data_IF_270787527961
#
_entry.id   IF_270787527961
#
_cell.length_a   1.000
_cell.length_b   1.000
_cell.length_c   1.000
_cell.angle_alpha   90.00
_cell.angle_beta   90.00
_cell.angle_gamma   90.00
#
_symmetry.space_group_name_H-M   'P 1'
#
loop_
_entity.id
_entity.type
_entity.pdbx_description
1 polymer ?
#
# COMPACT_ATOMS: atom_id res chain seq x y z
N UNK A 1 -22.03 5.68 8.28
CA UNK A 1 -21.40 5.20 8.59
C UNK A 1 -20.87 3.21 8.10
N UNK A 2 -19.34 3.36 7.73
CA UNK A 2 -18.77 2.24 7.42
C UNK A 2 -18.18 1.06 8.05
N UNK A 3 -18.26 -0.15 7.57
CA UNK A 3 -17.44 -1.20 8.76
C UNK A 3 -15.98 -0.93 8.41
N UNK A 4 -15.13 -0.63 9.26
CA UNK A 4 -13.82 -0.75 8.85
C UNK A 4 -13.33 -1.80 8.86
N UNK A 5 -12.22 -1.80 7.42
CA UNK A 5 -11.98 -3.32 6.58
C UNK A 5 -10.11 -3.22 6.44
N UNK A 6 -9.31 -2.26 6.39
CA UNK A 6 -8.40 -2.49 5.63
C UNK A 6 -7.89 -1.13 6.26
N UNK A 7 -6.44 -1.97 6.98
CA UNK A 7 -5.16 -0.50 7.52
C UNK A 7 -4.09 -0.86 6.43
N UNK A 8 -3.52 -0.28 5.88
CA UNK A 8 -2.53 -0.07 5.15
C UNK A 8 -1.21 1.25 4.87
N UNK A 9 -0.14 0.50 4.97
CA UNK A 9 0.92 1.19 4.59
C UNK A 9 1.09 1.57 2.96
N UNK A 10 1.08 2.71 2.46
CA UNK A 10 1.68 2.80 0.72
C UNK A 10 3.30 2.81 0.81
N UNK A 11 3.60 1.80 -0.55
CA UNK A 11 3.12 1.48 -1.11
C UNK A 11 2.44 0.06 -0.59
N UNK A 12 1.42 -0.09 -0.78
CA UNK A 12 0.54 -1.58 -0.51
C UNK A 12 1.70 -2.82 -1.04
N UNK A 13 2.13 -2.58 -2.03
CA UNK A 13 3.08 -3.99 -3.27
C UNK A 13 3.18 -2.98 -3.94
N UNK A 14 4.38 -4.18 -4.78
CA UNK A 14 5.25 -3.51 -5.84
C UNK A 14 5.63 -4.76 -6.46
N UNK A 15 6.40 -4.68 -7.36
CA UNK A 15 7.07 -5.24 -8.00
C UNK A 15 8.59 -6.30 -7.22
N UNK A 16 8.38 -7.74 -7.17
CA UNK A 16 9.46 -8.60 -6.37
C UNK A 16 10.66 -7.82 -6.56
N UNK A 17 11.37 -7.92 -7.78
CA UNK A 17 12.45 -7.39 -8.08
C UNK A 17 12.89 -5.80 -8.40
N UNK A 18 11.84 -4.71 -7.55
CA UNK A 18 12.20 -3.61 -7.91
C UNK A 18 11.95 -2.89 -6.22
N UNK A 19 12.20 -1.70 -6.05
CA UNK A 19 11.50 -0.86 -4.56
C UNK A 19 10.31 -0.88 -4.70
N UNK A 20 9.71 -0.88 -4.01
CA UNK A 20 8.10 -1.19 -4.30
C UNK A 20 7.38 0.34 -4.52
N UNK A 21 8.68 1.08 -4.02
CA UNK A 21 8.04 2.71 -4.33
C UNK A 21 8.47 3.70 -5.43
N UNK A 22 9.52 2.90 -6.11
CA UNK A 22 10.15 3.73 -7.23
C UNK A 22 9.83 2.58 -8.87
N UNK A 23 8.94 1.71 -8.59
CA UNK A 23 8.05 1.14 -9.94
C UNK A 23 9.51 0.14 -10.61
N UNK A 24 9.00 -0.33 -11.93
CA UNK A 24 9.50 -1.13 -12.36
C UNK A 24 10.79 -0.81 -13.42
N UNK A 25 10.94 0.48 -13.62
CA UNK A 25 11.83 1.33 -14.29
C UNK A 25 13.00 1.88 -13.30
N UNK A 26 13.00 2.05 -12.09
CA UNK A 26 14.05 1.75 -11.34
C UNK A 26 15.48 1.10 -11.25
N UNK A 27 16.57 1.94 -11.28
CA UNK A 27 17.87 0.95 -12.00
C UNK A 27 18.79 0.59 -10.37
N UNK A 28 19.38 -0.01 -10.03
CA UNK A 28 20.63 0.09 -9.01
C UNK A 28 21.81 0.70 -9.70
N UNK A 29 22.21 0.98 -8.50
CA UNK A 29 22.16 1.33 -7.24
C UNK A 29 21.28 1.67 -6.25
N UNK A 30 20.40 1.53 -5.75
CA UNK A 30 19.40 2.10 -5.05
C UNK A 30 19.87 2.79 -3.63
N UNK A 31 19.67 4.60 -3.52
CA UNK A 31 19.81 4.74 -2.68
C UNK A 31 19.46 4.21 -0.71
N UNK A 32 20.22 4.21 -0.05
CA UNK A 32 19.48 3.96 1.68
C UNK A 32 18.28 4.15 1.91
N UNK A 33 17.58 5.21 1.91
CA UNK A 33 16.67 5.98 1.21
C UNK A 33 15.56 5.26 0.84
N UNK A 34 16.06 4.83 -0.22
CA UNK A 34 15.01 3.75 -1.29
C UNK A 34 15.14 2.31 -0.24
N UNK A 35 16.18 1.68 -0.02
CA UNK A 35 16.17 0.60 0.22
C UNK A 35 15.36 0.12 1.40
N UNK A 36 15.76 1.90 2.53
CA UNK A 36 15.13 1.47 3.87
C UNK A 36 14.08 1.07 4.09
N UNK A 37 13.28 2.13 3.05
CA UNK A 37 11.57 2.04 2.76
C UNK A 37 11.05 1.24 2.17
N UNK A 38 11.81 0.60 1.01
CA UNK A 38 11.22 -1.21 0.77
C UNK A 38 11.63 -1.90 1.73
N UNK A 39 12.34 -1.81 2.27
CA UNK A 39 12.30 -2.79 3.28
C UNK A 39 10.96 -2.51 4.21
N UNK A 40 10.79 -2.11 4.79
CA UNK A 40 9.73 -1.16 5.52
C UNK A 40 8.35 -1.39 4.97
N UNK A 41 8.14 -1.18 3.71
CA UNK A 41 6.84 -1.14 2.94
C UNK A 41 7.17 -3.04 3.20
N UNK A 42 7.54 -3.73 2.45
CA UNK A 42 7.87 -5.39 2.88
C UNK A 42 7.57 -5.51 3.84
N UNK A 43 8.35 -5.30 4.91
CA UNK A 43 7.88 -6.17 6.58
C UNK A 43 6.65 -5.49 6.84
N UNK A 44 5.98 -4.01 6.53
CA UNK A 44 4.75 -3.72 7.09
C UNK A 44 3.84 -4.64 6.43
N UNK A 45 3.83 -5.64 5.55
CA UNK A 45 2.70 -6.52 5.04
C UNK A 45 1.79 -7.28 6.01
N UNK A 46 2.63 -8.30 6.42
CA UNK A 46 2.38 -9.06 7.15
C UNK A 46 1.35 -8.04 8.43
N UNK A 47 2.14 -7.39 9.07
CA UNK A 47 1.67 -6.74 10.61
C UNK A 47 0.17 -5.67 9.87
N UNK A 48 0.50 -5.42 8.89
CA UNK A 48 -0.74 -4.41 8.71
C UNK A 48 -2.12 -5.21 7.92
N UNK A 49 -1.63 -6.62 7.06
CA UNK A 49 -3.07 -7.43 6.80
C UNK A 49 -3.31 -8.39 8.33
N UNK A 50 -2.91 -8.45 9.12
CA UNK A 50 -2.90 -9.55 10.41
C UNK A 50 -3.95 -8.06 11.16
N UNK A 51 -3.43 -7.40 11.33
CA UNK A 51 -4.02 -5.89 12.05
C UNK A 51 -5.89 -5.63 11.32
N UNK A 52 -5.42 -5.71 9.69
CA UNK A 52 -6.54 -5.65 9.09
C UNK A 52 -7.89 -6.60 9.30
N UNK A 53 -7.07 -7.96 9.38
CA UNK A 53 -7.98 -8.95 9.87
C UNK A 53 -8.98 -9.14 11.03
N UNK A 54 -8.14 -8.73 12.26
CA UNK A 54 -8.22 -8.54 13.71
C UNK A 54 -9.28 -7.22 13.75
N UNK A 55 -9.14 -6.07 12.82
CA UNK A 55 -9.83 -5.01 13.57
C UNK A 55 -11.26 -5.35 12.43
N UNK A 56 -11.37 -6.18 11.27
CA UNK A 56 -12.42 -6.79 10.87
C UNK A 56 -13.23 -7.23 11.28
N UNK A 57 -12.89 -8.52 12.38
CA UNK A 57 -13.46 -9.53 13.19
C UNK A 57 -13.98 -8.60 14.32
N UNK A 58 -13.72 -7.31 15.05
CA UNK A 58 -14.00 -6.43 15.79
C UNK A 58 -15.57 -5.67 15.44
N UNK A 59 -16.07 -5.73 14.40
CA UNK A 59 -16.68 -5.03 13.75
C UNK A 59 -16.74 -3.67 13.55
N UNK A 60 -15.75 -3.19 13.73
CA UNK A 60 -15.91 -1.61 14.20
C UNK A 60 -16.51 -1.04 13.14
N UNK A 61 -17.26 0.15 13.56
CA UNK A 61 -17.91 0.88 12.65
C UNK A 61 -17.22 2.01 12.78
N UNK A 62 -16.51 2.84 11.74
CA UNK A 62 -15.97 4.42 11.26
C UNK A 62 -16.84 4.57 10.08
N UNK A 63 -16.19 6.11 10.25
CA UNK A 63 -16.11 7.13 9.10
C UNK A 63 -15.96 6.43 7.54
N UNK A 64 -14.44 5.40 7.53
CA UNK A 64 -14.69 5.13 6.29
C UNK A 64 -14.22 3.71 6.20
N UNK A 65 -14.23 2.93 5.06
CA UNK A 65 -14.02 1.56 5.20
C UNK A 65 -12.55 1.41 5.50
N UNK A 66 -11.69 1.97 5.20
CA UNK A 66 -10.14 2.02 4.38
C UNK A 66 -9.15 3.41 5.17
N UNK A 67 -8.20 2.93 6.00
CA UNK A 67 -7.04 3.95 5.95
C UNK A 67 -6.02 3.30 5.57
N UNK A 68 -5.13 4.51 4.98
CA UNK A 68 -3.93 4.47 5.14
C UNK A 68 -2.90 5.44 5.59
N UNK A 69 -1.62 4.99 5.03
CA UNK A 69 -0.28 5.75 6.01
C UNK A 69 0.59 6.19 4.55
N UNK A 70 1.45 7.41 4.41
CA UNK A 70 2.09 7.29 3.36
C UNK A 70 3.74 7.02 4.52
N UNK A 71 4.85 6.57 3.41
CA UNK A 71 6.09 6.13 3.89
C UNK A 71 7.30 7.76 3.49
N UNK A 72 7.49 8.33 4.45
CA UNK A 72 8.50 9.08 3.81
C UNK A 72 10.18 8.67 4.34
N UNK A 73 11.18 8.52 3.09
CA UNK A 73 12.82 8.47 3.82
C UNK A 73 13.30 9.61 4.28
N UNK A 74 13.58 9.48 5.41
CA UNK A 74 14.38 10.81 5.84
C UNK A 74 15.88 10.10 6.11
N UNK A 75 16.89 10.85 5.68
CA UNK A 75 18.30 9.97 6.29
C UNK A 75 19.00 11.05 7.45
N UNK A 76 17.97 10.99 8.49
CA UNK A 76 18.01 12.25 9.57
C UNK A 76 17.62 11.39 11.05
N UNK A 77 16.29 10.73 10.63
CA UNK A 77 16.19 10.24 12.19
C UNK A 77 16.78 9.09 12.79
N UNK A 78 16.97 8.83 13.73
CA UNK A 78 17.83 7.22 14.38
C UNK A 78 16.57 6.55 15.09
N UNK A 79 15.32 6.93 14.53
CA UNK A 79 14.08 6.36 15.18
C UNK A 79 13.30 6.08 13.78
N UNK A 80 12.45 5.69 14.17
CA UNK A 80 11.32 5.23 13.07
C UNK A 80 9.80 6.30 13.49
N UNK A 81 9.30 7.45 12.57
CA UNK A 81 8.83 8.58 13.45
C UNK A 81 7.48 8.12 12.87
N UNK A 82 6.60 8.45 13.52
CA UNK A 82 5.02 8.35 13.38
C UNK A 82 4.37 10.08 13.37
N UNK A 83 3.92 10.57 12.16
CA UNK A 83 3.05 11.45 11.89
C UNK A 83 1.51 11.44 11.90
N UNK A 84 0.95 12.08 12.90
CA UNK A 84 -0.80 11.28 12.40
C UNK A 84 -1.45 12.48 12.95
N UNK A 85 -2.70 12.26 11.38
CA UNK A 85 -3.46 13.26 11.40
C UNK A 85 -4.84 12.74 11.41
N UNK A 86 -5.38 12.54 12.36
CA UNK A 86 -6.92 12.35 12.22
C UNK A 86 -7.67 12.95 11.61
N UNK A 87 -7.39 14.24 11.59
CA UNK A 87 -8.68 15.21 10.45
C UNK A 87 -8.20 14.99 9.09
N UNK A 88 -6.98 14.32 8.45
CA UNK A 88 -7.00 13.67 7.12
C UNK A 88 -8.16 12.51 7.25
N UNK A 89 -8.64 11.81 8.19
CA UNK A 89 -9.09 10.09 8.07
C UNK A 89 -10.68 10.63 7.43
N UNK A 90 -11.08 11.67 7.18
CA UNK A 90 -11.99 11.85 6.29
C UNK A 90 -11.73 11.56 4.81
N UNK A 91 -10.89 11.81 4.58
CA UNK A 91 -9.72 11.58 2.76
C UNK A 91 -9.22 9.85 3.15
N UNK A 92 -9.47 8.74 3.80
CA UNK A 92 -8.79 7.95 4.20
C UNK A 92 -7.45 7.74 4.25
N UNK A 93 -6.75 8.89 4.53
CA UNK A 93 -5.18 9.17 4.55
C UNK A 93 -5.36 9.53 6.52
N UNK A 94 -4.14 8.78 6.96
CA UNK A 94 -3.74 8.88 8.38
C UNK A 94 -2.71 9.43 9.28
N UNK A 95 -1.79 10.27 7.77
CA UNK A 95 -0.58 10.60 8.00
C UNK A 95 0.72 9.93 7.35
N UNK A 96 1.85 10.34 7.95
CA UNK A 96 3.37 9.45 7.56
C UNK A 96 4.28 8.61 8.63
N UNK A 97 4.63 7.39 7.87
CA UNK A 97 5.75 7.17 8.67
C UNK A 97 6.90 7.82 8.39
N UNK A 98 8.16 8.32 8.63
CA UNK A 98 9.45 8.35 8.60
C UNK A 98 10.17 7.30 8.62
N UNK A 99 11.01 6.77 7.62
CA UNK A 99 12.26 5.47 8.34
C UNK A 99 13.54 5.57 8.48
N UNK A 100 13.82 5.31 9.49
CA UNK A 100 15.09 5.77 9.99
C UNK A 100 16.57 5.21 9.10
N UNK A 101 17.26 5.94 8.63
CA UNK A 101 18.37 5.41 7.87
C UNK A 101 19.05 4.03 8.44
N UNK A 102 19.57 3.11 7.69
CA UNK A 102 19.83 1.27 8.10
C UNK A 102 18.84 0.80 8.46
N UNK A 103 17.59 0.90 8.46
CA UNK A 103 16.07 0.26 8.89
C UNK A 103 16.31 -1.24 8.07
N UNK A 104 16.89 -1.43 6.97
CA UNK A 104 16.92 -2.52 5.78
C UNK A 104 17.95 -3.45 6.66
N UNK A 105 19.22 -3.29 7.72
CA UNK A 105 19.42 -4.08 8.32
C UNK A 105 19.25 -4.27 9.76
N UNK A 106 18.09 -4.31 10.05
CA UNK A 106 17.30 -4.63 10.99
C UNK A 106 16.43 -5.87 10.63
N UNK A 107 16.54 -7.05 11.24
CA UNK A 107 16.05 -8.58 11.07
C UNK A 107 15.14 -8.48 10.95
N UNK A 108 14.34 -9.24 9.58
CA UNK A 108 12.95 -9.26 9.05
C UNK A 108 11.44 -9.23 10.27
N UNK A 109 12.03 -10.13 11.15
CA UNK A 109 10.69 -9.92 12.04
C UNK A 109 10.39 -8.76 13.13
N UNK A 110 11.87 -8.21 13.50
CA UNK A 110 11.84 -7.03 13.90
C UNK A 110 11.61 -5.68 13.59
N UNK A 111 11.90 -5.99 12.38
CA UNK A 111 11.10 -4.64 11.31
C UNK A 111 9.61 -5.25 11.23
N UNK A 112 8.98 -5.84 10.91
CA UNK A 112 7.72 -6.11 10.97
C UNK A 112 7.13 -5.52 12.39
N UNK A 113 7.38 -6.10 13.72
CA UNK A 113 7.20 -5.55 14.97
C UNK A 113 7.20 -4.40 15.20
N UNK A 114 8.29 -3.43 14.35
CA UNK A 114 8.33 -1.88 14.06
C UNK A 114 7.49 -1.18 13.75
N UNK A 115 7.25 -2.07 12.61
CA UNK A 115 5.84 -0.96 11.50
C UNK A 115 4.76 -1.63 12.35
N UNK A 116 4.14 -2.45 12.24
CA UNK A 116 2.68 -2.61 13.49
C UNK A 116 2.74 -2.03 14.66
N UNK A 117 3.37 -1.76 15.07
CA UNK A 117 3.51 -0.47 16.30
C UNK A 117 3.18 0.82 15.82
N UNK A 118 4.08 1.24 14.58
CA UNK A 118 3.64 2.63 13.65
C UNK A 118 2.55 2.64 13.64
N UNK A 119 2.29 2.01 13.00
CA UNK A 119 0.83 1.89 12.31
C UNK A 119 -0.13 1.73 13.46
N UNK A 120 -0.31 1.37 14.48
CA UNK A 120 -1.08 1.49 15.39
C UNK A 120 -0.70 2.05 16.75
N UNK A 121 0.07 3.52 16.41
CA UNK A 121 0.21 4.84 17.08
C UNK A 121 -0.55 5.78 16.19
N UNK A 122 0.12 5.41 14.76
CA UNK A 122 -0.82 6.73 13.79
C UNK A 122 -2.54 6.52 13.87
N UNK A 123 -3.06 4.96 14.24
CA UNK A 123 -4.53 4.38 14.29
C UNK A 123 -4.74 5.29 15.31
N UNK A 124 -4.05 5.06 16.29
CA UNK A 124 -4.85 6.00 17.56
C UNK A 124 -5.57 6.87 18.67
N UNK A 125 -4.91 8.14 17.69
CA UNK A 125 -5.82 9.48 17.88
C UNK A 125 -7.08 9.32 16.85
N UNK A 126 -6.88 8.25 16.04
CA UNK A 126 -8.51 8.34 15.29
C UNK A 126 -9.39 7.34 16.20
N UNK A 127 -9.12 6.13 16.40
CA UNK A 127 -9.72 4.97 17.30
C UNK A 127 -9.98 5.77 18.35
N UNK A 128 -9.29 6.66 19.32
CA UNK A 128 -10.03 7.53 20.65
C UNK A 128 -11.31 8.67 20.21
N UNK A 129 -11.16 9.56 19.26
CA UNK A 129 -11.96 10.35 18.21
C UNK A 129 -13.31 9.91 17.75
N UNK A 130 -13.17 8.23 16.87
CA UNK A 130 -14.19 7.35 17.08
C UNK A 130 -14.38 6.14 17.91
N UNK A 131 -13.91 6.25 19.18
CA UNK A 131 -14.68 5.49 20.09
C UNK A 131 -14.26 4.51 20.04
N UNK A 132 -13.20 3.82 19.22
CA UNK A 132 -13.08 2.11 19.27
C UNK A 132 -11.58 2.19 19.53
N UNK A 133 -10.98 2.95 20.53
CA UNK A 133 -9.92 2.32 20.96
C UNK A 133 -9.33 1.24 21.67
N UNK A 134 -10.83 0.65 22.44
CA UNK A 134 -10.58 -0.85 23.21
C UNK A 134 -10.39 -2.14 22.53
N UNK A 135 -10.89 -1.63 21.00
CA UNK A 135 -11.19 -2.92 20.03
C UNK A 135 -9.69 -2.63 19.02
N UNK A 136 -9.02 -1.57 18.82
CA UNK A 136 -7.77 -1.37 18.09
C UNK A 136 -6.64 -2.44 19.14
N UNK A 137 -6.65 -1.73 20.64
CA UNK A 137 -5.88 -2.36 21.47
C UNK A 137 -6.03 -3.74 21.64
N UNK A 138 -7.15 -4.30 21.57
CA UNK A 138 -7.33 -5.98 21.85
C UNK A 138 -7.02 -6.50 20.23
N UNK A 139 -7.01 -6.25 19.25
CA UNK A 139 -6.58 -6.34 17.44
C UNK A 139 -4.91 -6.36 18.01
N UNK A 140 -4.50 -5.54 18.07
CA UNK A 140 -2.72 -5.51 18.20
C UNK A 140 -2.39 -6.50 19.38
N UNK A 141 -3.10 -6.37 20.42
CA UNK A 141 -2.99 -7.12 21.47
C UNK A 141 -2.87 -9.20 21.17
N UNK A 142 -3.80 -9.20 19.74
CA UNK A 142 -3.76 -10.96 19.15
C UNK A 142 -2.64 -10.57 18.07
N UNK A 143 -2.45 -9.18 17.22
CA UNK A 143 -1.30 -9.64 16.72
C UNK A 143 0.10 -9.92 16.96
N UNK A 144 0.39 -9.11 18.21
CA UNK A 144 1.55 -9.48 19.11
C UNK A 144 1.60 -11.07 19.84
N UNK A 145 0.52 -11.32 20.04
CA UNK A 145 0.32 -12.73 20.49
C UNK A 145 0.88 -14.16 19.49
N UNK A 146 0.95 -13.13 18.09
CA UNK A 146 0.56 -14.09 16.88
C UNK A 146 1.86 -13.65 16.01
N UNK A 147 3.05 -12.85 17.14
CA UNK A 147 4.61 -13.03 16.59
C UNK A 147 3.89 -12.02 15.02
N UNK A 148 3.49 -11.23 14.92
CA UNK A 148 2.96 -10.30 13.59
C UNK A 148 2.93 -11.36 12.69
N UNK A 149 2.52 -12.46 12.70
CA UNK A 149 2.54 -13.64 11.53
C UNK A 149 0.82 -12.82 11.17
N UNK A 150 1.01 -13.29 9.32
CA UNK A 150 -0.29 -12.83 8.71
C UNK A 150 -0.43 -14.43 8.03
N UNK A 151 -1.25 -15.82 8.53
CA UNK A 151 -1.48 -16.46 7.95
C UNK A 151 -3.13 -16.11 7.62
N UNK A 152 -3.74 -17.03 6.43
CA UNK A 152 -4.79 -17.36 6.16
C UNK A 152 -5.22 -18.90 5.55
N UNK A 153 -6.32 -19.54 6.26
CA UNK A 153 -6.97 -21.07 5.57
C UNK A 153 -8.32 -20.84 5.22
N UNK A 154 -7.97 -21.43 3.96
CA UNK A 154 -9.51 -21.46 3.52
C UNK A 154 -10.51 -22.60 4.10
N UNK A 155 -12.21 -22.75 3.85
CA UNK A 155 -12.59 -23.56 4.01
C UNK A 155 -12.61 -24.59 3.27
N UNK A 156 -12.41 -26.16 3.78
CA UNK A 156 -12.64 -27.17 3.05
C UNK A 156 -13.72 -27.35 1.74
N UNK A 157 -13.02 -27.18 0.28
CA UNK A 157 -13.81 -27.45 -0.55
C UNK A 157 -14.12 -29.04 -1.33
N UNK A 158 -15.26 -29.92 -1.23
CA UNK A 158 -15.11 -31.02 -1.72
C UNK A 158 -15.11 -31.00 -2.97
N UNK A 159 -14.35 -32.34 -3.36
CA UNK A 159 -14.00 -32.76 -5.00
C UNK A 159 -15.07 -33.41 -5.43
N UNK A 160 -15.65 -33.12 -6.85
CA UNK A 160 -16.70 -34.17 -7.26
C UNK A 160 -17.58 -35.23 -6.98
N UNK A 161 -16.41 -36.00 -6.97
CA UNK A 161 -16.47 -37.61 -6.57
C UNK A 161 -16.64 -37.59 -5.12
N UNK A 162 -16.54 -36.63 -4.22
CA UNK A 162 -16.51 -36.54 -2.74
C UNK A 162 -15.01 -37.35 -1.81
N UNK A 163 -14.19 -38.13 -2.52
CA UNK A 163 -13.65 -38.73 -2.25
C UNK A 163 -12.42 -38.16 -1.44
N UNK A 164 -12.09 -36.78 -1.71
CA UNK A 164 -11.25 -35.62 -1.41
C UNK A 164 -11.62 -34.45 -1.06
N UNK A 165 -11.40 -33.54 -0.45
CA UNK A 165 -11.37 -32.09 -0.09
C UNK A 165 -9.87 -31.42 -0.57
N UNK A 166 -10.07 -30.42 -0.16
CA UNK A 166 -8.54 -29.10 -0.38
C UNK A 166 -8.92 -28.06 0.03
N UNK A 167 -7.80 -27.24 0.72
CA UNK A 167 -7.95 -25.79 0.98
C UNK A 167 -6.46 -25.35 0.53
N UNK A 168 -6.87 -23.85 0.78
CA UNK A 168 -5.94 -23.09 0.48
C UNK A 168 -5.56 -22.67 1.79
N UNK A 169 -3.81 -22.92 2.46
CA UNK A 169 -3.21 -22.43 3.28
C UNK A 169 -2.51 -21.04 2.70
N UNK A 170 -2.45 -20.09 3.51
CA UNK A 170 -1.20 -18.67 2.90
C UNK A 170 -0.68 -18.32 4.18
N UNK A 171 0.65 -17.78 3.80
CA UNK A 171 1.56 -16.85 4.93
C UNK A 171 1.81 -15.37 4.04
N UNK A 172 1.95 -14.59 4.92
CA UNK A 172 2.95 -13.37 3.75
C UNK A 172 4.09 -13.34 4.82
N UNK A 173 4.84 -13.79 3.82
CA UNK A 173 6.49 -13.81 4.26
C UNK A 173 7.24 -12.77 4.40
N UNK A 174 8.80 -12.41 5.11
CA UNK A 174 8.93 -11.02 5.14
C UNK A 174 9.37 -10.52 4.16
N UNK A 175 9.03 -11.33 2.99
CA UNK A 175 9.18 -10.48 1.65
C UNK A 175 8.25 -9.42 1.08
N UNK A 176 7.01 -9.85 1.90
CA UNK A 176 5.79 -8.79 1.62
C UNK A 176 4.68 -9.38 1.08
N UNK A 177 4.94 -10.98 0.50
CA UNK A 177 4.23 -11.62 -0.64
C UNK A 177 3.95 -12.88 -0.08
N UNK A 178 2.74 -13.24 -0.52
CA UNK A 178 2.31 -14.70 0.16
C UNK A 178 3.20 -16.35 -0.27
N UNK A 179 3.14 -17.03 0.47
CA UNK A 179 3.60 -18.02 0.04
C UNK A 179 2.13 -19.05 0.34
N UNK A 180 1.69 -19.93 -0.61
CA UNK A 180 0.50 -20.47 -0.58
C UNK A 180 0.50 -21.64 -0.85
N UNK A 181 -0.17 -23.20 -0.15
CA UNK A 181 -0.18 -24.43 -1.13
C UNK A 181 -1.41 -24.82 -1.18
N UNK A 182 -1.67 -26.17 -1.56
CA UNK A 182 -3.24 -26.32 -1.50
C UNK A 182 -2.77 -27.86 -0.32
N UNK A 183 -3.48 -27.74 0.35
CA UNK A 183 -3.52 -29.09 1.43
C UNK A 183 -4.70 -29.88 0.65
N UNK A 184 -4.92 -31.12 0.25
CA UNK A 184 -5.47 -32.10 -0.34
C UNK A 184 -5.92 -33.05 1.30
N UNK A 185 -7.17 -33.41 1.58
CA UNK A 185 -6.98 -34.37 2.96
C UNK A 185 -8.67 -34.44 2.72
N UNK A 186 -8.77 -35.90 3.91
CA UNK A 186 -10.21 -36.97 3.64
C UNK A 186 -10.32 -36.86 4.99
N UNK A 187 -11.59 -36.62 5.47
CA UNK A 187 -12.43 -36.81 6.74
C UNK A 187 -11.98 -35.73 7.67
N UNK A 188 -11.00 -34.39 7.31
CA UNK A 188 -10.60 -33.44 8.29
C UNK A 188 -9.09 -33.71 8.42
N UNK A 189 -8.57 -34.82 8.00
CA UNK A 189 -7.05 -35.67 7.66
C UNK A 189 -6.18 -34.13 6.64
N UNK A 190 -5.02 -34.26 6.82
CA UNK A 190 -4.20 -33.51 5.71
C UNK A 190 -3.25 -34.75 5.34
N UNK A 191 -3.86 -34.89 3.90
CA UNK A 191 -2.79 -36.19 3.40
C UNK A 191 -1.49 -36.06 2.73
N UNK A 192 -1.93 -34.71 1.84
CA UNK A 192 -1.01 -34.16 1.33
C UNK A 192 -0.35 -32.79 1.24
N UNK A 193 0.28 -31.69 1.07
CA UNK A 193 0.26 -30.74 0.76
C UNK A 193 1.05 -30.57 -0.98
N UNK A 194 0.95 -29.43 -1.86
CA UNK A 194 1.62 -28.65 -2.79
C UNK A 194 2.89 -28.24 -2.33
N UNK A 195 3.88 -28.08 -3.22
CA UNK A 195 4.95 -26.79 -2.85
C UNK A 195 4.25 -25.64 -2.70
N UNK A 196 5.32 -25.13 -1.81
CA UNK A 196 4.74 -23.23 -1.51
C UNK A 196 4.78 -22.80 -2.73
N UNK A 197 3.59 -22.67 -3.33
CA UNK A 197 3.73 -21.45 -4.71
C UNK A 197 3.88 -19.61 -4.02
N UNK A 198 4.28 -18.99 -5.47
CA UNK A 198 4.16 -17.75 -4.96
C UNK A 198 2.52 -17.13 -4.87
N UNK A 199 2.29 -15.59 -4.23
CA UNK A 199 1.24 -15.20 -3.97
C UNK A 199 1.38 -13.53 -3.67
N UNK A 200 -0.22 -13.48 -4.21
CA UNK A 200 -0.27 -11.68 -3.64
C UNK A 200 -0.11 -11.54 -2.31
N UNK A 201 0.28 -9.64 -2.15
CA UNK A 201 0.21 -9.40 -0.93
C UNK A 201 -0.68 -8.88 -0.11
N UNK A 202 -1.62 -9.52 -0.42
CA UNK A 202 -3.13 -9.30 0.05
C UNK A 202 -4.07 -11.01 0.78
N UNK A 203 -4.37 -10.70 1.60
CA UNK A 203 -5.41 -12.29 2.33
C UNK A 203 -6.34 -11.88 1.40
N UNK A 204 -6.99 -10.97 0.91
CA UNK A 204 -7.76 -10.63 0.00
C UNK A 204 -8.31 -11.49 -1.13
N UNK A 205 -6.59 -11.52 -1.83
CA UNK A 205 -6.39 -12.02 -3.25
C UNK A 205 -6.70 -13.22 -3.12
N UNK A 206 -6.37 -14.14 -1.66
CA UNK A 206 -6.17 -15.69 -1.35
C UNK A 206 -7.93 -16.04 -1.10
N UNK A 207 -8.29 -14.99 -0.67
CA UNK A 207 -10.22 -15.16 -0.28
C UNK A 207 -11.15 -15.50 -1.62
N UNK A 208 -10.51 -14.59 -2.30
CA UNK A 208 -11.27 -14.27 -3.74
C UNK A 208 -10.83 -15.55 -4.51
N UNK A 209 -9.45 -16.22 -4.43
CA UNK A 209 -8.89 -17.20 -5.38
C UNK A 209 -9.46 -18.59 -4.93
N UNK A 210 -9.69 -18.56 -3.32
CA UNK A 210 -10.72 -20.05 -2.67
C UNK A 210 -11.93 -20.03 -3.60
N UNK A 211 -12.55 -18.94 -3.43
CA UNK A 211 -14.56 -18.53 -3.67
C UNK A 211 -14.17 -19.08 -5.28
N UNK A 212 -13.17 -18.66 -6.21
CA UNK A 212 -12.89 -19.18 -7.59
C UNK A 212 -12.61 -20.66 -7.70
N UNK A 213 -12.27 -20.84 -6.85
CA UNK A 213 -11.17 -22.82 -7.09
C UNK A 213 -12.20 -23.13 -7.46
N UNK A 214 -12.03 -23.93 -8.53
CA UNK A 214 -13.01 -24.92 -9.09
C UNK A 214 -12.51 -26.29 -9.72
N UNK A 215 -12.86 -27.27 -9.57
CA UNK A 215 -12.22 -28.63 -10.79
C UNK A 215 -12.99 -28.71 -12.34
N UNK A 216 -11.88 -29.32 -12.67
CA UNK A 216 -11.88 -29.38 -13.85
C UNK A 216 -12.84 -30.45 -14.86
N UNK A 217 -13.18 -30.63 -15.80
CA UNK A 217 -13.74 -31.98 -16.45
C UNK A 217 -12.71 -33.50 -16.01
N UNK A 218 -11.51 -33.06 -15.44
CA UNK A 218 -10.70 -34.53 -15.44
C UNK A 218 -10.34 -34.60 -13.42
N UNK A 219 -11.15 -33.90 -13.24
CA UNK A 219 -11.41 -33.51 -11.65
C UNK A 219 -9.70 -33.05 -10.99
N UNK A 220 -9.18 -32.22 -11.96
CA UNK A 220 -8.27 -31.48 -11.45
C UNK A 220 -8.79 -29.94 -10.74
N UNK A 221 -7.98 -29.56 -9.42
CA UNK A 221 -8.23 -28.43 -9.12
C UNK A 221 -7.84 -27.03 -9.84
N UNK A 222 -8.64 -26.65 -10.43
CA UNK A 222 -7.89 -24.81 -11.10
C UNK A 222 -8.49 -23.82 -9.88
N UNK A 223 -7.39 -22.79 -9.50
CA UNK A 223 -7.08 -21.91 -8.69
C UNK A 223 -6.76 -20.44 -9.34
N UNK A 224 -7.28 -19.59 -9.23
CA UNK A 224 -7.31 -18.17 -10.19
C UNK A 224 -8.51 -17.65 -10.75
N UNK A 225 -8.20 -16.08 -10.25
CA UNK A 225 -7.43 -14.79 -10.62
C UNK A 225 -7.66 -14.23 -9.15
N UNK A 226 -6.39 -13.69 -8.77
CA UNK A 226 -6.36 -12.35 -7.87
C UNK A 226 -6.26 -11.17 -8.35
N UNK A 227 -6.46 -9.87 -8.38
CA UNK A 227 -6.24 -8.91 -9.07
C UNK A 227 -5.00 -8.45 -9.29
N UNK A 228 -4.54 -7.31 -10.30
CA UNK A 228 -3.55 -6.86 -10.73
C UNK A 228 -2.02 -7.56 -11.59
N UNK A 229 -0.90 -7.32 -11.15
CA UNK A 229 0.20 -7.99 -11.25
C UNK A 229 0.27 -9.07 -11.80
N UNK A 230 -0.28 -10.19 -10.54
CA UNK A 230 0.03 -11.38 -10.14
C UNK A 230 -1.41 -12.09 -10.79
N UNK A 231 -1.64 -12.19 -12.23
CA UNK A 231 -3.19 -13.27 -12.82
C UNK A 231 -2.10 -14.45 -13.21
N UNK A 232 -2.42 -15.17 -11.84
CA UNK A 232 -2.00 -16.77 -12.62
C UNK A 232 -3.04 -17.42 -12.36
N UNK A 233 -2.88 -18.65 -13.00
CA UNK A 233 -4.31 -19.57 -13.40
C UNK A 233 -3.05 -20.67 -13.20
N UNK A 234 -3.44 -21.53 -12.03
CA UNK A 234 -2.63 -22.50 -11.41
C UNK A 234 -3.72 -23.73 -11.60
N UNK A 235 -3.18 -25.24 -12.16
CA UNK A 235 -3.89 -26.43 -12.55
C UNK A 235 -3.11 -27.47 -11.39
N UNK A 236 -3.86 -27.95 -10.69
CA UNK A 236 -2.90 -28.81 -9.44
C UNK A 236 -3.64 -30.28 -9.53
N UNK A 237 -2.87 -31.46 -9.45
CA UNK A 237 -3.76 -32.72 -9.24
C UNK A 237 -3.69 -33.25 -8.26
N UNK A 238 -4.98 -33.01 -7.98
CA UNK A 238 -5.27 -33.61 -6.06
C UNK A 238 -4.57 -34.87 -5.76
N UNK A 239 -4.58 -35.68 -6.63
CA UNK A 239 -4.19 -37.57 -6.42
C UNK A 239 -2.69 -37.10 -5.93
N UNK A 240 -1.69 -36.15 -6.80
CA UNK A 240 -0.64 -36.43 -6.97
C UNK A 240 -0.05 -35.00 -5.93
N UNK A 241 -0.57 -34.54 -5.74
CA UNK A 241 -0.12 -32.62 -5.33
C UNK A 241 0.15 -31.59 -6.36
N UNK A 242 0.55 -32.54 -7.50
CA UNK A 242 1.56 -31.99 -8.14
C UNK A 242 0.87 -31.03 -9.00
N UNK A 243 1.97 -29.46 -8.93
CA UNK A 243 1.50 -28.41 -10.15
C UNK A 243 1.78 -28.36 -11.24
N UNK A 244 0.86 -29.29 -12.03
CA UNK A 244 0.63 -29.28 -13.17
C UNK A 244 1.03 -28.75 -14.34
N UNK A 245 0.19 -27.18 -14.13
CA UNK A 245 0.31 -25.83 -15.11
C UNK A 245 0.46 -24.50 -14.27
N UNK A 246 1.69 -23.83 -14.22
CA UNK A 246 1.48 -22.35 -13.71
C UNK A 246 2.20 -21.94 -14.83
N UNK A 247 0.72 -21.10 -14.94
CA UNK A 247 1.22 -20.08 -16.31
C UNK A 247 1.10 -18.67 -15.51
N UNK A 248 2.02 -17.88 -15.21
CA UNK A 248 2.24 -17.12 -15.11
C UNK A 248 1.86 -15.35 -15.71
N UNK A 249 0.87 -14.96 -15.73
CA UNK A 249 0.60 -13.54 -16.36
C UNK A 249 2.18 -13.07 -16.93
N UNK A 250 2.51 -13.44 -18.05
CA UNK A 250 3.49 -12.45 -18.51
C UNK A 250 3.31 -10.97 -18.00
N UNK A 251 4.82 -10.77 -17.76
CA UNK A 251 6.43 -11.15 -18.11
C UNK A 251 7.12 -11.55 -17.06
N UNK A 252 6.41 -11.94 -16.17
CA UNK A 252 7.67 -12.56 -15.30
C UNK A 252 7.71 -13.76 -14.61
N UNK A 253 8.03 -14.90 -15.53
CA UNK A 253 8.22 -16.17 -14.90
C UNK A 253 7.56 -17.02 -14.13
N UNK A 254 8.12 -17.84 -13.70
CA UNK A 254 7.42 -18.69 -12.39
C UNK A 254 7.73 -18.42 -11.18
N UNK A 255 9.28 -17.65 -10.94
CA UNK A 255 9.73 -17.45 -10.04
C UNK A 255 10.64 -16.16 -10.50
N UNK A 256 10.05 -14.99 -10.14
CA UNK A 256 11.14 -13.62 -10.14
C UNK A 256 11.87 -13.44 -9.02
N UNK A 257 13.71 -13.23 -9.06
CA UNK A 257 14.57 -13.04 -8.18
C UNK A 257 13.99 -11.85 -7.25
N UNK A 258 13.53 -11.88 -6.25
CA UNK A 258 13.03 -11.01 -5.33
C UNK A 258 14.34 -9.83 -4.97
N UNK A 259 13.82 -9.07 -4.67
CA UNK A 259 14.73 -8.27 -3.45
C UNK A 259 14.17 -8.53 -1.79
N UNK A 260 15.25 -9.09 -1.16
CA UNK A 260 15.03 -9.40 -0.32
C UNK A 260 16.38 -8.62 1.16
N UNK A 261 15.81 -8.32 1.81
CA UNK A 261 16.16 -7.61 3.07
C UNK A 261 16.94 -9.11 4.08
N UNK A 262 17.83 -9.50 3.95
CA UNK A 262 17.87 -10.32 5.30
C UNK A 262 17.99 -9.64 6.39
N UNK A 263 18.56 -8.35 6.53
CA UNK A 263 18.89 -7.58 7.68
C UNK A 263 20.70 -8.75 8.27
N UNK A 264 20.86 -7.97 9.52
CA UNK A 264 22.16 -8.53 9.90
C UNK A 264 21.96 -8.66 11.21
N UNK A 265 22.61 -10.04 12.14
CA UNK A 265 22.20 -10.10 13.46
C UNK A 265 23.05 -8.79 14.38
N UNK A 266 22.72 -8.79 15.34
CA UNK A 266 22.91 -7.60 15.96
C UNK A 266 22.79 -6.12 15.61
N UNK A 267 22.14 -5.59 14.89
CA UNK A 267 21.64 -4.16 14.33
C UNK A 267 20.46 -3.74 15.76
N UNK A 268 20.96 -2.56 16.15
CA UNK A 268 19.90 -2.11 17.09
C UNK A 268 18.78 -2.06 16.51
N UNK A 269 17.68 -2.49 17.11
CA UNK A 269 16.06 -1.94 16.40
C UNK A 269 15.90 -0.27 16.94
N UNK A 270 15.26 0.44 15.62
CA UNK A 270 15.01 1.50 16.04
C UNK A 270 13.41 1.91 16.97
N UNK A 271 13.80 2.82 17.80
CA UNK A 271 12.78 2.90 18.37
C UNK A 271 11.41 3.55 17.64
N UNK A 272 10.22 3.24 17.94
CA UNK A 272 9.16 4.47 17.24
C UNK A 272 8.45 5.20 18.43
N UNK A 273 8.68 6.44 17.48
CA UNK A 273 8.50 7.43 18.10
C UNK A 273 7.01 8.56 17.83
N UNK A 274 6.18 9.12 18.40
CA UNK A 274 5.17 10.23 17.73
C UNK A 274 5.57 11.34 17.51
N UNK A 275 5.68 11.80 16.49
CA UNK A 275 6.25 13.58 16.32
C UNK A 275 4.87 14.12 16.23
N UNK A 276 5.00 15.83 16.17
CA UNK A 276 3.83 16.51 16.49
C UNK A 276 3.80 16.67 14.72
N UNK A 277 2.37 16.74 14.16
CA UNK A 277 2.24 17.10 13.10
C UNK A 277 2.52 18.16 12.27
N UNK A 278 3.67 18.50 11.30
CA UNK A 278 3.75 19.75 11.03
C UNK A 278 2.48 20.21 10.45
N UNK A 279 1.35 21.05 10.01
CA UNK A 279 0.63 21.77 9.55
C UNK A 279 0.32 21.91 8.08
N UNK A 280 1.45 21.10 7.23
CA UNK A 280 1.61 21.14 5.86
C UNK A 280 1.25 20.00 5.53
N UNK A 281 0.23 19.44 4.53
CA UNK A 281 -0.42 18.08 3.54
C UNK A 281 -0.05 18.24 2.44
N UNK A 282 1.51 17.75 1.52
CA UNK A 282 1.74 17.10 0.59
C UNK A 282 0.99 16.05 -0.06
N UNK A 283 0.34 16.02 -0.87
CA UNK A 283 -1.00 15.05 -1.35
C UNK A 283 -0.46 14.04 -2.43
N UNK A 284 -0.46 13.16 -2.12
CA UNK A 284 -1.21 11.44 -2.83
C UNK A 284 0.03 10.99 -3.58
N UNK A 285 0.61 9.98 -3.07
CA UNK A 285 1.08 8.65 -3.68
C UNK A 285 -0.19 8.16 -4.81
N UNK A 286 0.83 8.26 -5.78
CA UNK A 286 -0.24 6.89 -6.99
C UNK A 286 0.55 5.65 -6.68
N UNK A 287 0.23 4.97 -6.61
CA UNK A 287 0.51 3.40 -6.93
C UNK A 287 1.62 3.22 -8.19
N UNK A 288 2.30 1.96 -7.83
CA UNK A 288 3.51 2.11 -8.45
C UNK A 288 3.31 2.63 -10.13
N UNK A 289 4.45 3.91 -10.41
CA UNK A 289 3.89 4.74 -11.41
C UNK A 289 4.66 3.97 -12.21
N UNK A 290 4.64 3.80 -13.71
CA UNK A 290 5.81 3.33 -15.21
C UNK A 290 6.75 4.68 -15.24
N UNK A 291 7.52 4.10 -15.99
CA UNK A 291 9.11 4.87 -15.99
C UNK A 291 8.20 6.53 -17.05
N UNK A 292 7.23 6.68 -17.36
CA UNK A 292 6.60 7.36 -18.59
C UNK A 292 6.02 8.29 -17.19
N UNK A 293 5.35 7.99 -15.33
CA UNK A 293 4.69 8.84 -14.98
C UNK A 293 6.13 9.81 -14.08
N UNK A 294 6.82 8.89 -13.76
CA UNK A 294 8.15 9.48 -13.29
C UNK A 294 8.24 10.62 -12.92
N UNK A 295 9.18 11.34 -14.92
CA UNK A 295 9.20 12.67 -14.81
C UNK A 295 8.36 13.57 -14.42
N UNK A 296 7.05 13.21 -14.95
CA UNK A 296 5.61 14.31 -14.15
C UNK A 296 5.62 14.56 -12.77
N UNK A 297 5.63 13.03 -11.91
CA UNK A 297 5.09 13.74 -10.77
C UNK A 297 6.41 14.20 -10.72
N UNK A 298 7.60 13.63 -10.11
CA UNK A 298 8.61 14.36 -9.81
C UNK A 298 8.78 15.83 -9.83
N UNK A 299 7.89 16.07 -11.09
CA UNK A 299 8.08 17.74 -11.04
C UNK A 299 7.13 18.20 -10.47
N UNK A 300 5.67 17.69 -10.90
CA UNK A 300 4.62 18.20 -10.43
C UNK A 300 5.16 18.24 -8.68
N UNK A 301 5.71 17.00 -7.49
CA UNK A 301 5.87 17.28 -6.24
C UNK A 301 6.99 18.27 -6.46
N UNK A 302 7.40 18.78 -6.77
CA UNK A 302 9.16 19.94 -6.78
C UNK A 302 7.83 21.33 -7.17
N UNK A 303 7.17 21.28 -7.71
CA UNK A 303 6.32 22.20 -7.74
C UNK A 303 5.25 22.72 -6.87
N UNK A 304 5.19 21.28 -6.27
CA UNK A 304 4.08 21.21 -5.36
C UNK A 304 3.89 21.62 -3.98
N UNK A 305 5.62 21.52 -3.44
CA UNK A 305 6.20 21.65 -2.86
C UNK A 305 6.77 23.55 -2.69
N UNK A 306 7.02 24.15 -3.84
CA UNK A 306 6.70 25.40 -4.19
C UNK A 306 5.91 26.25 -3.34
N UNK A 307 4.54 25.56 -4.33
CA UNK A 307 3.12 26.15 -3.69
C UNK A 307 2.81 25.64 -2.37
N UNK A 308 3.16 25.27 -1.55
CA UNK A 308 3.82 25.04 -0.23
C UNK A 308 4.44 25.85 0.58
N UNK A 309 5.28 26.60 -0.01
CA UNK A 309 6.55 27.58 0.48
C UNK A 309 5.71 28.84 1.30
N UNK A 310 6.50 29.21 2.61
CA UNK A 310 6.20 30.23 3.22
C UNK A 310 5.72 31.73 2.31
N UNK A 311 5.99 31.65 0.75
CA UNK A 311 5.87 32.67 -0.13
C UNK A 311 4.64 32.47 -0.63
N UNK A 312 3.97 31.19 -0.69
CA UNK A 312 2.80 31.20 -1.26
C UNK A 312 1.48 30.99 -0.28
N UNK A 313 1.68 30.81 1.08
CA UNK A 313 1.33 30.81 2.09
C UNK A 313 0.03 32.17 2.20
N UNK A 314 0.51 33.19 2.01
CA UNK A 314 -0.50 34.43 2.14
C UNK A 314 -1.33 34.74 0.95
N UNK A 315 -0.66 33.95 -0.24
CA UNK A 315 -2.01 33.61 -1.13
C UNK A 315 -2.98 32.49 -1.39
N UNK A 316 -2.61 31.46 -0.60
CA UNK A 316 -3.37 30.33 -0.45
C UNK A 316 -4.74 30.69 0.89
N UNK A 317 -4.23 31.65 2.08
CA UNK A 317 -5.20 32.48 3.01
C UNK A 317 -5.91 33.13 1.94
N UNK A 318 -6.09 34.09 0.70
CA UNK A 318 -7.00 34.30 0.67
C UNK A 318 -8.07 33.41 -0.65
N UNK A 319 -7.88 32.10 -0.47
CA UNK A 319 -8.87 31.23 -0.43
C UNK A 319 -9.84 31.27 0.38
N UNK A 320 -9.70 31.29 1.51
CA UNK A 320 -11.10 31.93 2.98
C UNK A 320 -11.05 29.97 3.24
N UNK A 321 -10.56 29.21 3.17
CA UNK A 321 -9.97 28.01 3.87
C UNK A 321 -9.44 27.50 4.46
N UNK A 322 -8.90 27.15 5.78
CA UNK A 322 -8.07 26.27 6.90
C UNK A 322 -7.37 25.29 5.93
N UNK A 323 -7.67 24.27 4.66
CA UNK A 323 -6.97 23.29 4.15
C UNK A 323 -6.96 23.77 2.57
N UNK A 324 -6.13 23.09 1.96
CA UNK A 324 -6.14 22.90 0.09
C UNK A 324 -5.10 22.19 0.54
N UNK A 325 -5.52 21.03 -0.94
CA UNK A 325 -5.33 19.80 -1.13
C UNK A 325 -5.23 19.30 -2.30
N UNK A 326 -3.98 18.89 -2.71
CA UNK A 326 -3.30 18.73 -4.29
C UNK A 326 -3.43 17.53 -4.73
N UNK A 327 -4.58 17.00 -5.15
CA UNK A 327 -3.93 15.12 -5.50
C UNK A 327 -3.56 15.37 -6.68
N UNK A 328 -2.72 14.05 -7.24
CA UNK A 328 -2.55 13.53 -8.46
C UNK A 328 -3.39 12.40 -8.85
N UNK A 329 -4.28 12.61 -9.50
CA UNK A 329 -4.90 11.06 -10.22
C UNK A 329 -4.37 10.65 -11.53
N UNK A 330 -3.72 9.52 -11.70
CA UNK A 330 -3.42 8.49 -12.59
C UNK A 330 -4.36 7.74 -12.67
N UNK A 331 -6.03 7.88 -13.05
CA UNK A 331 -6.95 7.11 -13.05
C UNK A 331 -7.45 8.02 -13.80
N UNK A 332 -8.88 7.78 -15.23
CA UNK A 332 -9.88 8.47 -15.33
C UNK A 332 -9.23 8.39 -16.97
N UNK A 333 -10.30 9.25 -17.46
CA UNK A 333 -10.32 9.11 -19.30
C UNK A 333 -9.54 10.28 -19.37
N UNK A 334 -9.71 11.62 -19.10
CA UNK A 334 -9.03 12.98 -19.74
C UNK A 334 -8.49 13.59 -19.03
N UNK A 335 -7.18 13.83 -19.23
CA UNK A 335 -6.43 14.96 -18.46
C UNK A 335 -6.95 16.37 -18.13
N UNK A 336 -7.07 16.68 -17.16
CA UNK A 336 -8.14 17.74 -16.46
C UNK A 336 -7.33 18.38 -14.89
N UNK A 337 -7.53 19.88 -14.59
CA UNK A 337 -7.72 19.73 -13.43
C UNK A 337 -9.27 20.29 -12.85
N UNK A 338 -9.17 19.33 -11.70
CA UNK A 338 -10.73 20.04 -10.69
C UNK A 338 -10.82 20.13 -9.81
N UNK A 339 -11.74 20.66 -9.18
CA UNK A 339 -11.56 21.50 -8.22
C UNK A 339 -13.07 21.52 -7.45
N UNK A 340 -13.12 21.09 -6.30
CA UNK A 340 -14.02 21.29 -5.11
C UNK A 340 -13.54 21.70 -3.89
N UNK A 341 -14.79 22.36 -3.71
CA UNK A 341 -14.82 23.45 -2.39
C UNK A 341 -15.94 22.88 -1.27
N UNK A 342 -15.29 22.25 -0.19
CA UNK A 342 -16.09 22.32 1.29
C UNK A 342 -16.06 23.65 2.14
N UNK A 343 -16.45 23.18 2.99
CA UNK A 343 -16.47 24.70 4.31
C UNK A 343 -15.24 25.10 4.69
N UNK A 344 -14.42 23.98 4.99
CA UNK A 344 -12.88 23.79 5.12
C UNK A 344 -12.07 23.15 4.42
N UNK A 345 -12.43 22.79 3.23
CA UNK A 345 -11.24 22.22 2.19
C UNK A 345 -11.54 23.02 0.99
N UNK A 346 -10.01 22.96 0.15
CA UNK A 346 -10.23 23.31 -1.18
C UNK A 346 -9.86 22.20 -1.81
N UNK A 347 -10.29 20.92 -2.33
CA UNK A 347 -9.59 19.96 -2.83
C UNK A 347 -9.04 20.48 -5.15
N UNK A 348 -8.03 20.61 -4.76
CA UNK A 348 -8.11 20.29 -6.83
C UNK A 348 -6.93 19.62 -7.12
N UNK A 349 -7.69 18.67 -7.89
CA UNK A 349 -6.92 17.32 -8.47
C UNK A 349 -6.50 17.67 -9.70
N UNK A 350 -5.49 17.08 -10.07
CA UNK A 350 -4.86 17.33 -11.67
C UNK A 350 -5.27 15.62 -11.52
N UNK A 351 -6.13 15.52 -12.64
CA UNK A 351 -6.25 14.40 -13.32
C UNK A 351 -5.25 14.14 -15.03
N UNK A 352 -4.64 12.83 -14.50
CA UNK A 352 -3.33 12.56 -15.91
C UNK A 352 -3.57 11.17 -15.58
N UNK A 353 -4.34 10.90 -16.73
CA UNK A 353 -4.13 9.13 -17.01
C UNK A 353 -2.94 8.90 -17.49
N UNK A 354 -1.89 7.89 -17.22
CA UNK A 354 -0.60 7.10 -17.74
C UNK A 354 -0.46 7.45 -19.04
N UNK A 355 -1.42 7.16 -19.81
CA UNK A 355 -1.39 7.32 -21.40
C UNK A 355 -1.60 8.50 -21.70
N UNK A 356 -1.62 9.86 -21.13
CA UNK A 356 -2.05 11.18 -21.51
C UNK A 356 -0.30 11.61 -20.59
N UNK A 357 0.45 10.77 -20.29
CA UNK A 357 1.95 12.20 -19.94
C UNK A 357 2.71 11.10 -21.03
N UNK A 358 3.72 12.58 -21.52
CA UNK A 358 4.65 12.36 -22.51
C UNK A 358 5.86 11.60 -22.19
N UNK A 359 6.35 10.90 -22.89
CA UNK A 359 7.17 9.37 -22.75
C UNK A 359 8.52 9.81 -22.29
N UNK A 360 9.02 11.61 -22.91
CA UNK A 360 9.97 11.92 -22.80
C UNK A 360 10.22 12.36 -21.64
N UNK A 361 11.27 12.87 -20.89
CA UNK A 361 11.39 13.33 -19.21
C UNK A 361 11.14 14.61 -19.77
N UNK A 362 11.69 15.53 -20.21
CA UNK A 362 11.61 17.06 -20.69
C UNK A 362 9.85 17.29 -20.87
N UNK A 363 9.14 16.58 -21.94
CA UNK A 363 7.91 17.42 -22.64
C UNK A 363 7.16 16.59 -21.41
N UNK A 364 7.60 15.53 -20.36
CA UNK A 364 6.73 15.35 -19.15
C UNK A 364 6.58 16.32 -17.76
N UNK A 365 7.84 16.43 -18.03
CA UNK A 365 7.88 18.05 -17.08
C UNK A 365 7.18 19.01 -17.50
N UNK A 366 7.43 19.38 -18.54
CA UNK A 366 6.66 20.83 -19.57
C UNK A 366 5.26 20.60 -19.12
N UNK A 367 4.55 18.87 -18.92
CA UNK A 367 3.61 18.61 -18.89
C UNK A 367 2.90 18.93 -17.29
N UNK A 368 3.31 18.78 -16.26
CA UNK A 368 3.63 18.92 -14.67
C UNK A 368 3.32 20.15 -14.68
N UNK A 369 4.19 21.49 -15.28
CA UNK A 369 3.96 22.72 -14.57
C UNK A 369 2.84 23.50 -15.60
N UNK A 370 2.45 23.10 -16.82
CA UNK A 370 1.30 23.13 -17.53
C UNK A 370 -0.04 22.81 -16.76
N UNK A 371 -0.32 21.46 -15.81
CA UNK A 371 -1.14 21.03 -14.83
C UNK A 371 -1.01 22.35 -13.60
N UNK A 372 0.22 22.48 -13.48
CA UNK A 372 0.26 23.63 -11.89
C UNK A 372 -0.05 24.64 -12.66
N UNK A 373 0.31 24.85 -13.20
CA UNK A 373 -0.11 26.57 -14.17
C UNK A 373 -1.92 26.97 -13.91
N UNK A 374 -2.04 26.01 -14.72
CA UNK A 374 -3.36 25.76 -14.89
C UNK A 374 -4.30 25.55 -13.31
N UNK A 375 -4.26 24.72 -12.56
CA UNK A 375 -4.51 24.66 -11.33
C UNK A 375 -4.80 26.29 -10.41
N UNK A 376 -3.53 26.53 -10.33
CA UNK A 376 -3.23 28.19 -9.76
C UNK A 376 -3.80 29.28 -10.51
N UNK A 377 -4.15 29.26 -12.00
CA UNK A 377 -4.84 29.88 -12.77
C UNK A 377 -6.52 29.75 -12.25
N UNK A 378 -7.24 28.22 -12.28
CA UNK A 378 -8.20 28.06 -12.00
C UNK A 378 -8.69 28.86 -10.46
N UNK A 379 -7.75 28.36 -9.30
CA UNK A 379 -8.13 28.76 -7.95
C UNK A 379 -8.05 30.57 -8.30
N UNK A 380 -7.06 30.93 -9.04
CA UNK A 380 -6.88 32.62 -8.67
C UNK A 380 -8.53 33.01 -8.85
N UNK A 381 -9.06 32.42 -10.47
CA UNK A 381 -10.09 32.60 -11.11
C UNK A 381 -11.00 32.54 -9.95
N UNK A 382 -11.06 31.75 -9.45
CA UNK A 382 -12.40 30.77 -8.57
C UNK A 382 -12.74 31.69 -7.68
N UNK A 383 -11.74 32.26 -6.56
CA UNK A 383 -11.61 33.39 -5.28
C UNK A 383 -10.83 34.62 -5.77
N UNK A 384 -10.73 34.74 -6.56
CA UNK A 384 -10.68 36.14 -7.19
C UNK A 384 -9.69 36.56 -6.26
N UNK A 385 -7.75 36.14 -6.27
CA UNK A 385 -7.06 36.25 -6.26
C UNK A 385 -6.41 37.21 -6.64
N UNK A 386 -4.93 37.99 -6.07
CA UNK A 386 -4.08 38.34 -6.65
C UNK A 386 -3.12 37.74 -7.51
N UNK A 387 -2.16 38.48 -8.08
CA UNK A 387 -0.93 37.52 -9.27
C UNK A 387 -0.81 36.51 -8.25
N UNK A 388 -0.19 35.51 -8.47
CA UNK A 388 0.46 34.15 -7.80
C UNK A 388 1.81 34.58 -8.01
N UNK A 389 2.60 34.18 -6.68
CA UNK A 389 4.25 34.25 -6.72
C UNK A 389 4.53 33.18 -7.78
N UNK A 390 5.74 33.33 -8.54
CA UNK A 390 6.28 32.89 -9.23
C UNK A 390 6.77 31.50 -9.14
N UNK A 391 6.68 30.69 -10.07
CA UNK A 391 6.83 28.93 -9.61
C UNK A 391 8.19 28.85 -10.57
N UNK A 392 9.35 28.20 -9.69
CA UNK A 392 10.19 28.65 -10.29
C UNK A 392 10.68 27.18 -10.99
#
# INVERSE_FOLDING_TARGET
MARLRDVYLYPYSGWPNFPWDEGRDARPPYSSAVSDRDAAARSARAATESLSMELTAEEITSRRARYHLGMVGDPHPSAVEVEAHPEWAKHGFLGHITISDGFRNVLPPQRTAVMAEAVYLALRPLALEEHWAPALEAAMGRVRANDYRCSWVSSWKRAPDRTHAVRIVMEIADDGYGRWHVETGKAGAVLRSTEDLSGWTWVKNFETMAKEMRFDERGRLVVGRGSGFLHAVTTIDITTGEVLSDKPSEPYGKNPVRLNYSGMPGTPVPPVRVVEPIDFSVGGGAGPLSARVNSYHSEAERLDDQLFSETWDAWWRGVGVPEVFLPIEYFGGEAKVSMRLTKNLLTVKRHRPPESVPLLPGPARKAARADVEELVKRVRKRFDLPEPPRLT
#
